data_IF_122949800848
#
_entry.id   IF_122949800848
#
_cell.length_a   1.000
_cell.length_b   1.000
_cell.length_c   1.000
_cell.angle_alpha   90.00
_cell.angle_beta   90.00
_cell.angle_gamma   90.00
#
_symmetry.space_group_name_H-M   'P 1'
#
loop_
_entity.id
_entity.type
_entity.pdbx_description
1 polymer ?
#
# COMPACT_ATOMS: atom_id res chain seq x y z
N UNK A 1 11.06 22.23 -1.51
CA UNK A 1 10.56 21.20 -1.05
C UNK A 1 10.49 20.16 -0.71
N UNK A 2 11.12 19.16 0.49
CA UNK A 2 11.56 17.51 -0.16
C UNK A 2 9.85 16.87 0.56
N UNK A 3 9.27 15.89 -0.38
CA UNK A 3 8.27 14.99 0.36
C UNK A 3 9.33 14.03 0.70
N UNK A 4 8.94 13.31 1.88
CA UNK A 4 9.68 11.34 2.02
C UNK A 4 8.35 10.97 1.71
N UNK A 5 9.39 9.60 0.97
CA UNK A 5 8.43 8.29 0.75
C UNK A 5 8.47 7.37 1.96
N UNK A 6 7.95 6.62 2.64
CA UNK A 6 7.98 5.63 3.41
C UNK A 6 7.44 4.40 3.28
N UNK A 7 7.63 3.57 4.25
CA UNK A 7 6.48 2.79 4.17
C UNK A 7 5.23 3.00 5.14
N UNK A 8 3.72 2.01 4.41
CA UNK A 8 3.03 2.92 5.04
C UNK A 8 2.55 2.10 6.65
N UNK A 9 2.02 2.55 7.16
CA UNK A 9 1.70 2.26 8.79
C UNK A 9 0.17 2.37 9.06
N UNK A 10 -0.04 1.51 10.19
CA UNK A 10 -2.13 1.54 10.60
C UNK A 10 -2.23 3.01 11.00
N UNK A 11 -1.19 4.09 11.16
CA UNK A 11 -1.65 5.25 10.99
C UNK A 11 -2.07 6.08 10.04
N UNK A 12 -1.45 5.64 8.89
CA UNK A 12 -1.65 6.07 7.75
C UNK A 12 -3.27 6.01 7.14
N UNK A 13 -3.67 5.07 7.62
CA UNK A 13 -4.99 3.92 7.09
C UNK A 13 -6.17 5.14 7.08
N UNK A 14 -6.52 6.31 7.39
CA UNK A 14 -7.80 7.15 7.47
C UNK A 14 -7.00 8.11 6.12
N UNK A 15 -5.89 8.53 5.41
CA UNK A 15 -5.37 8.92 4.78
C UNK A 15 -5.62 8.37 3.31
N UNK A 16 -5.21 7.00 3.44
CA UNK A 16 -5.19 6.00 2.17
C UNK A 16 -6.76 5.63 2.16
N UNK A 17 -7.36 5.50 2.84
CA UNK A 17 -8.63 5.01 2.85
C UNK A 17 -9.57 6.23 2.35
N UNK A 18 -8.79 7.84 2.03
CA UNK A 18 -9.85 8.98 2.01
C UNK A 18 -8.99 8.74 0.20
N UNK A 19 -7.94 8.80 -0.03
CA UNK A 19 -7.23 8.57 -1.29
C UNK A 19 -8.20 7.54 -2.35
N UNK A 20 -8.31 6.07 -1.83
CA UNK A 20 -9.09 5.17 -2.33
C UNK A 20 -10.34 5.35 -2.53
N UNK A 21 -11.34 6.29 -1.85
CA UNK A 21 -12.45 7.12 -2.24
C UNK A 21 -12.47 7.51 -3.63
N UNK A 22 -11.19 8.46 -3.90
CA UNK A 22 -11.15 9.44 -5.04
C UNK A 22 -10.47 8.78 -6.67
N UNK A 23 -9.99 7.25 -6.32
CA UNK A 23 -9.62 6.85 -7.44
C UNK A 23 -10.92 5.96 -8.37
N UNK A 24 -12.03 6.48 -8.14
CA UNK A 24 -12.95 5.63 -9.11
C UNK A 24 -12.98 4.14 -8.50
N UNK A 25 -14.43 3.38 -9.13
CA UNK A 25 -14.60 1.84 -9.59
C UNK A 25 -13.43 1.18 -10.18
N UNK A 26 -12.81 1.63 -10.66
CA UNK A 26 -11.47 1.14 -12.22
C UNK A 26 -10.04 0.87 -11.66
N UNK A 27 -9.80 1.58 -10.54
CA UNK A 27 -8.68 1.01 -9.23
C UNK A 27 -8.46 0.49 -8.49
N UNK A 28 -8.76 -0.88 -9.07
CA UNK A 28 -8.73 -2.34 -8.12
C UNK A 28 -7.54 -2.56 -7.20
N UNK A 29 -6.86 -1.65 -7.29
CA UNK A 29 -5.74 -2.19 -6.73
C UNK A 29 -5.60 -1.03 -5.55
N UNK A 30 -6.45 -0.20 -5.27
CA UNK A 30 -6.91 0.85 -3.88
C UNK A 30 -8.08 0.51 -4.00
N UNK A 31 -8.68 0.01 -3.62
CA UNK A 31 -10.21 -0.05 -3.34
C UNK A 31 -10.62 0.43 -2.54
N UNK A 32 -11.94 1.58 -2.27
CA UNK A 32 -12.60 1.96 -0.81
C UNK A 32 -12.87 0.96 0.15
N UNK A 33 -12.52 -0.36 0.39
CA UNK A 33 -13.06 -1.22 0.95
C UNK A 33 -12.27 -0.94 2.27
N UNK A 34 -12.73 -0.97 3.56
CA UNK A 34 -11.83 -0.84 4.61
C UNK A 34 -10.87 -2.11 5.13
N UNK A 35 -11.88 -3.16 4.89
CA UNK A 35 -11.41 -4.61 4.70
C UNK A 35 -9.73 -4.83 4.48
N UNK A 36 -10.46 -4.91 3.11
CA UNK A 36 -8.65 -4.92 2.36
C UNK A 36 -7.92 -3.84 2.35
N UNK A 37 -8.14 -3.01 2.64
CA UNK A 37 -6.98 -1.78 2.92
C UNK A 37 -6.23 -2.24 4.22
N UNK A 38 -7.22 -2.71 5.47
CA UNK A 38 -6.44 -3.32 6.52
C UNK A 38 -5.86 -4.16 6.01
N UNK A 39 -5.94 -5.58 5.37
CA UNK A 39 -5.63 -6.35 5.40
C UNK A 39 -3.90 -6.43 4.19
N UNK A 40 -4.20 -5.32 3.45
CA UNK A 40 -3.04 -5.24 2.53
C UNK A 40 -1.88 -4.15 3.71
N UNK A 41 -2.52 -3.47 4.71
CA UNK A 41 -1.53 -2.94 5.66
C UNK A 41 -1.24 -3.84 6.41
N UNK A 42 -1.37 -4.83 6.95
CA UNK A 42 -0.97 -6.11 7.80
C UNK A 42 -0.24 -6.62 6.86
N UNK A 43 -0.57 -6.92 5.63
CA UNK A 43 0.61 -7.69 4.71
C UNK A 43 1.71 -7.13 4.65
N UNK A 44 1.77 -5.61 4.03
CA UNK A 44 2.64 -4.77 3.96
C UNK A 44 3.70 -4.55 5.18
N UNK A 45 3.12 -4.73 6.55
CA UNK A 45 3.69 -5.01 7.82
C UNK A 45 4.98 -6.02 7.92
N UNK A 46 3.61 -6.88 7.42
CA UNK A 46 4.56 -8.50 7.59
C UNK A 46 5.61 -8.40 6.76
N UNK A 47 5.44 -8.05 5.32
CA UNK A 47 6.95 -8.33 4.30
C UNK A 47 7.69 -7.11 4.18
N UNK A 48 7.56 -5.76 5.53
CA UNK A 48 8.56 -5.17 5.70
C UNK A 48 9.14 -6.19 6.79
N UNK A 49 9.05 -6.42 7.42
CA UNK A 49 9.28 -7.21 8.91
C UNK A 49 10.30 -8.54 8.96
N UNK A 50 10.21 -8.91 7.47
CA UNK A 50 10.60 -10.82 6.97
C UNK A 50 12.41 -10.23 6.85
N UNK A 51 12.68 -11.28 7.47
CA UNK A 51 14.49 -11.43 7.30
C UNK A 51 14.69 -12.43 6.74
N UNK A 52 14.05 -12.74 5.94
CA UNK A 52 14.19 -13.93 4.87
C UNK A 52 14.27 -13.47 3.39
N UNK A 53 15.81 -14.28 2.31
CA UNK A 53 15.59 -13.77 1.19
C UNK A 53 14.68 -14.25 -0.16
N UNK A 54 13.59 -15.38 0.76
CA UNK A 54 12.41 -15.74 -0.28
C UNK A 54 12.22 -14.94 -0.82
N UNK A 55 11.68 -15.61 -2.48
CA UNK A 55 10.66 -14.73 -2.98
C UNK A 55 9.09 -14.94 -2.62
N UNK A 56 8.92 -14.48 -2.22
CA UNK A 56 6.90 -14.66 -2.15
C UNK A 56 6.57 -13.77 -2.86
N UNK A 57 4.67 -13.52 -2.46
CA UNK A 57 3.89 -13.04 -2.60
C UNK A 57 3.92 -12.32 -1.30
N UNK A 58 5.03 -10.85 -1.45
CA UNK A 58 5.27 -9.86 -0.58
C UNK A 58 4.22 -8.67 -1.32
N UNK A 59 3.63 -8.09 -0.46
CA UNK A 59 3.08 -6.49 -0.93
C UNK A 59 3.91 -5.47 -0.21
N UNK A 60 4.30 -4.65 -1.01
CA UNK A 60 5.27 -3.15 -0.28
C UNK A 60 4.08 -2.12 -0.36
N UNK A 61 3.31 -1.53 0.72
CA UNK A 61 2.80 -0.33 0.70
C UNK A 61 3.57 1.22 1.23
N UNK A 62 3.61 1.84 0.43
CA UNK A 62 4.41 3.40 0.40
C UNK A 62 3.28 4.52 0.74
N UNK A 63 4.05 5.38 1.41
CA UNK A 63 3.24 6.75 1.57
C UNK A 63 4.25 7.87 1.38
N UNK A 64 4.12 8.97 0.64
CA UNK A 64 4.51 10.04 0.23
C UNK A 64 3.58 11.11 1.46
N UNK A 65 4.86 11.41 2.45
CA UNK A 65 4.60 12.18 3.26
C UNK A 65 4.88 13.42 3.08
N UNK A 66 4.18 14.91 3.77
CA UNK A 66 5.28 16.27 3.33
C UNK A 66 5.63 15.93 5.38
N UNK A 67 6.99 16.31 5.24
CA UNK A 67 7.30 16.38 6.80
C UNK A 67 6.69 17.17 7.50
N UNK A 68 6.78 18.09 7.10
CA UNK A 68 6.54 19.71 7.27
C UNK A 68 5.19 19.14 8.46
N UNK A 69 4.17 19.02 7.74
CA UNK A 69 2.67 18.75 8.56
C UNK A 69 2.13 17.23 8.52
N UNK A 70 3.00 16.46 8.53
CA UNK A 70 2.66 15.28 8.39
C UNK A 70 1.49 14.72 7.86
N UNK A 71 1.40 15.33 6.67
CA UNK A 71 0.30 15.31 5.74
C UNK A 71 0.91 13.88 4.47
N UNK A 72 0.18 12.45 4.41
CA UNK A 72 0.21 11.92 3.27
C UNK A 72 -0.55 12.36 1.91
N UNK A 73 0.02 12.60 1.17
CA UNK A 73 -0.08 12.81 -0.34
C UNK A 73 -0.45 12.10 -1.41
N UNK A 74 0.24 10.60 -1.21
CA UNK A 74 -0.11 9.81 -2.16
C UNK A 74 0.38 8.64 -1.64
N UNK A 75 0.03 7.50 -2.47
CA UNK A 75 0.37 5.89 -1.97
C UNK A 75 1.04 5.54 -3.35
N UNK A 76 1.61 4.56 -2.94
CA UNK A 76 1.66 3.43 -4.24
C UNK A 76 1.94 1.48 -3.38
N UNK A 77 1.75 0.65 -4.27
CA UNK A 77 2.29 -0.37 -3.83
C UNK A 77 2.73 -1.42 -4.82
N UNK A 78 3.92 -1.94 -4.30
CA UNK A 78 4.48 -2.87 -5.05
C UNK A 78 4.46 -4.32 -4.26
N UNK A 79 3.87 -5.02 -5.98
CA UNK A 79 3.71 -7.00 -5.45
C UNK A 79 5.24 -7.46 -5.89
N UNK A 80 5.38 -8.28 -4.70
CA UNK A 80 6.95 -8.99 -5.28
C UNK A 80 6.27 -10.27 -6.47
N UNK A 81 5.30 -10.69 -6.00
CA UNK A 81 4.57 -11.73 -7.08
C UNK A 81 3.20 -11.58 -8.03
N UNK A 82 3.17 -11.36 -8.90
CA UNK A 82 1.85 -11.27 -9.65
C UNK A 82 2.07 -13.15 -10.86
N UNK A 83 0.36 -13.27 -10.73
CA UNK A 83 0.30 -14.22 -11.60
C UNK A 83 0.05 -15.70 -10.95
N UNK A 84 0.96 -15.97 -9.90
CA UNK A 84 1.22 -17.11 -9.67
C UNK A 84 0.34 -17.87 -8.54
N UNK A 85 -0.38 -16.83 -7.64
CA UNK A 85 -1.55 -17.22 -6.57
C UNK A 85 -3.08 -17.07 -7.53
N UNK A 86 -3.05 -16.04 -8.53
CA UNK A 86 -4.02 -15.92 -9.20
C UNK A 86 -3.98 -15.86 -10.72
N UNK A 87 -3.95 -16.16 -11.90
CA UNK A 87 -3.64 -15.09 -13.07
C UNK A 87 -3.83 -14.06 -13.56
N UNK A 88 -2.46 -13.38 -13.76
CA UNK A 88 -2.71 -12.06 -13.88
C UNK A 88 -2.98 -11.75 -15.79
N UNK A 89 -4.37 -10.63 -15.73
CA UNK A 89 -4.20 -10.59 -17.42
C UNK A 89 -3.72 -9.56 -17.80
N UNK A 90 -3.31 -9.04 -18.95
CA UNK A 90 -3.09 -7.90 -19.86
C UNK A 90 -3.87 -7.51 -21.04
#
# INVERSE_FOLDING_TARGET
MSYRVRPATGNDFRAIYQMAKLTGGGFTNLPPDRATLIAKLDRSEKSFARDDDEQTGDLYMFVLEDPKSGAIRGTCQVFGQVGVTQPFYS
#
